data_IF_399495913888
#
_entry.id   IF_399495913888
#
_cell.length_a   1.000
_cell.length_b   1.000
_cell.length_c   1.000
_cell.angle_alpha   90.00
_cell.angle_beta   90.00
_cell.angle_gamma   90.00
#
_symmetry.space_group_name_H-M   'P 1'
#
loop_
_entity.id
_entity.type
_entity.pdbx_description
1 polymer ?
#
# COMPACT_ATOMS: atom_id res chain seq x y z
N UNK A 1 -85.28 -5.05 -16.61
CA UNK A 1 -84.44 -5.47 -15.48
C UNK A 1 -83.10 -6.41 -16.04
N UNK A 2 -82.16 -5.76 -15.88
CA UNK A 2 -80.57 -5.91 -15.83
C UNK A 2 -79.47 -5.03 -15.69
N UNK A 3 -78.52 -4.81 -14.88
CA UNK A 3 -77.77 -3.85 -14.99
C UNK A 3 -76.41 -5.08 -14.19
N UNK A 4 -75.99 -5.16 -14.94
CA UNK A 4 -74.41 -6.15 -14.57
C UNK A 4 -73.51 -5.17 -15.11
N UNK A 5 -72.16 -4.08 -13.73
CA UNK A 5 -71.36 -3.26 -14.25
C UNK A 5 -70.23 -4.66 -13.65
N UNK A 6 -69.56 -5.06 -14.85
CA UNK A 6 -68.51 -5.56 -14.15
C UNK A 6 -67.68 -5.42 -13.69
N UNK A 7 -67.20 -4.61 -12.71
CA UNK A 7 -65.47 -4.43 -11.90
C UNK A 7 -64.84 -4.99 -12.57
N UNK A 8 -63.81 -4.60 -13.42
CA UNK A 8 -62.07 -4.59 -12.62
C UNK A 8 -61.10 -4.17 -13.29
N UNK A 9 -60.75 -2.83 -12.59
CA UNK A 9 -59.44 -2.51 -12.99
C UNK A 9 -58.32 -2.94 -12.31
N UNK A 10 -56.89 -2.89 -13.03
CA UNK A 10 -55.84 -2.93 -12.52
C UNK A 10 -55.24 -4.35 -13.29
N UNK A 11 -53.87 -4.09 -14.04
CA UNK A 11 -52.25 -4.56 -13.65
C UNK A 11 -51.63 -3.36 -13.92
N UNK A 12 -51.13 -2.76 -13.07
CA UNK A 12 -50.18 -2.10 -13.64
C UNK A 12 -48.71 -3.34 -13.90
N UNK A 13 -48.28 -2.90 -15.01
CA UNK A 13 -46.67 -3.82 -15.47
C UNK A 13 -45.54 -2.29 -14.97
N UNK A 14 -45.05 -3.10 -13.76
CA UNK A 14 -43.66 -2.27 -13.59
C UNK A 14 -42.79 -2.67 -14.24
N UNK A 15 -41.99 -2.72 -14.44
CA UNK A 15 -41.19 -2.74 -15.65
C UNK A 15 -39.67 -2.12 -14.53
N UNK A 16 -39.23 -3.47 -13.49
CA UNK A 16 -37.94 -2.77 -13.22
C UNK A 16 -36.71 -2.95 -13.96
N UNK A 17 -36.56 -2.03 -14.50
CA UNK A 17 -35.04 -1.56 -14.90
C UNK A 17 -34.02 -1.75 -14.06
N UNK A 18 -33.16 -2.78 -14.20
CA UNK A 18 -32.16 -3.10 -13.70
C UNK A 18 -30.76 -2.85 -14.33
N UNK A 19 -30.69 -1.23 -14.03
CA UNK A 19 -29.47 -0.28 -14.16
C UNK A 19 -28.50 -1.38 -13.32
N UNK A 20 -27.45 -2.41 -13.90
CA UNK A 20 -25.54 -2.65 -13.88
C UNK A 20 -25.52 -1.62 -13.57
N UNK A 21 -24.74 -0.67 -12.70
CA UNK A 21 -24.32 0.36 -12.55
C UNK A 21 -22.94 -0.26 -12.43
N UNK A 22 -22.31 -0.53 -13.85
CA UNK A 22 -20.69 -0.78 -12.73
C UNK A 22 -20.01 0.00 -12.70
N UNK A 23 -19.87 -0.09 -11.25
CA UNK A 23 -19.12 0.82 -10.43
C UNK A 23 -17.47 1.27 -11.07
N UNK A 24 -17.03 2.02 -11.91
CA UNK A 24 -16.25 2.46 -11.68
C UNK A 24 -15.28 2.02 -11.21
N UNK A 25 -14.28 1.15 -11.34
CA UNK A 25 -13.09 0.56 -10.30
C UNK A 25 -12.10 2.10 -10.03
N UNK A 26 -12.35 2.78 -8.83
CA UNK A 26 -11.16 3.18 -8.04
C UNK A 26 -10.53 3.23 -8.71
N UNK A 27 -9.47 3.76 -9.29
CA UNK A 27 -8.15 3.59 -9.82
C UNK A 27 -7.11 3.04 -8.59
N UNK A 28 -6.86 1.45 -8.58
CA UNK A 28 -6.72 1.26 -7.71
C UNK A 28 -5.38 2.05 -6.56
N UNK A 29 -5.32 2.08 -5.82
CA UNK A 29 -4.38 2.98 -4.87
C UNK A 29 -3.54 1.72 -4.89
N UNK A 30 -2.32 2.25 -5.98
CA UNK A 30 -0.72 1.84 -6.39
C UNK A 30 -0.27 2.02 -4.79
N UNK A 31 -0.11 1.09 -4.09
CA UNK A 31 0.92 0.83 -2.76
C UNK A 31 2.00 0.34 -2.79
N UNK A 32 3.35 1.16 -3.66
CA UNK A 32 5.30 0.86 -3.60
C UNK A 32 4.99 -0.10 -2.59
N UNK A 33 5.71 -0.72 -3.12
CA UNK A 33 6.31 -1.83 -2.22
C UNK A 33 7.83 -1.77 -2.07
N UNK A 34 8.35 -1.33 -1.15
CA UNK A 34 10.24 -1.49 -0.76
C UNK A 34 10.40 -2.98 -0.82
N UNK A 35 11.25 -3.09 -1.99
CA UNK A 35 11.98 -4.77 -1.23
C UNK A 35 13.31 -4.50 -1.41
N UNK A 36 14.11 -5.31 -0.03
CA UNK A 36 14.94 -5.40 0.42
C UNK A 36 16.08 -6.71 -0.17
N UNK A 37 17.01 -6.59 -0.55
CA UNK A 37 17.62 -7.39 -1.26
C UNK A 37 19.06 -7.60 -0.29
N UNK A 38 19.23 -8.54 -0.01
CA UNK A 38 20.42 -9.46 0.69
C UNK A 38 20.69 -11.01 0.34
N UNK A 39 21.76 -11.51 1.09
CA UNK A 39 22.29 -12.63 0.56
C UNK A 39 22.27 -13.25 1.78
N UNK A 40 22.38 -12.40 3.31
CA UNK A 40 21.86 -12.67 4.37
C UNK A 40 20.94 -13.21 5.01
N UNK A 41 20.61 -13.96 6.02
CA UNK A 41 19.36 -14.67 7.08
C UNK A 41 19.04 -14.69 8.03
N UNK A 42 19.58 -13.31 8.82
CA UNK A 42 20.21 -13.52 10.38
C UNK A 42 19.74 -11.73 10.51
N UNK A 43 19.34 -11.13 9.33
CA UNK A 43 18.93 -10.20 9.66
C UNK A 43 17.66 -9.74 10.42
N UNK A 44 17.75 -8.40 11.17
CA UNK A 44 17.20 -8.18 12.10
C UNK A 44 16.33 -6.60 12.12
N UNK A 45 17.21 -5.70 11.62
CA UNK A 45 16.42 -4.60 11.20
C UNK A 45 17.44 -3.98 9.98
N UNK A 46 16.31 -3.14 9.93
CA UNK A 46 16.62 -2.21 8.51
C UNK A 46 16.17 -0.77 8.36
N UNK A 47 16.84 0.44 8.10
CA UNK A 47 16.65 1.75 8.59
C UNK A 47 17.13 2.31 6.98
N UNK A 48 16.17 3.08 6.51
CA UNK A 48 16.25 3.48 4.94
C UNK A 48 15.67 4.96 5.08
N UNK A 49 15.49 6.05 3.80
CA UNK A 49 14.33 6.87 3.51
C UNK A 49 13.98 6.39 2.19
N UNK A 50 12.94 7.02 2.37
CA UNK A 50 12.77 7.17 0.70
C UNK A 50 11.94 8.52 0.52
N UNK A 51 12.25 9.07 -0.36
CA UNK A 51 12.18 10.24 -1.43
C UNK A 51 11.36 10.59 -2.42
N UNK A 52 10.43 11.06 -2.52
CA UNK A 52 9.33 11.43 -3.79
C UNK A 52 9.40 12.78 -4.23
N UNK A 53 8.73 12.98 -5.28
CA UNK A 53 8.45 14.14 -6.25
C UNK A 53 7.33 15.04 -5.27
N UNK A 54 7.09 16.32 -5.14
CA UNK A 54 6.14 17.28 -4.89
C UNK A 54 5.26 16.73 -6.09
N UNK A 55 3.56 16.71 -6.23
CA UNK A 55 3.07 16.61 -4.62
C UNK A 55 3.01 15.22 -4.00
N UNK A 56 3.99 14.29 -4.28
CA UNK A 56 3.66 12.95 -3.76
C UNK A 56 3.90 13.02 -1.94
N UNK A 57 3.45 12.34 -1.24
CA UNK A 57 3.83 12.12 -0.01
C UNK A 57 3.26 10.85 0.37
N UNK A 58 4.20 10.39 1.12
CA UNK A 58 4.20 9.29 1.93
C UNK A 58 3.23 8.78 2.96
N UNK A 59 1.83 8.79 3.79
CA UNK A 59 1.19 8.98 4.98
C UNK A 59 1.35 7.71 5.44
N UNK A 60 1.46 6.66 5.19
CA UNK A 60 2.00 5.83 6.23
C UNK A 60 2.67 4.44 5.72
N UNK A 61 3.35 3.89 6.23
CA UNK A 61 3.94 2.61 5.97
C UNK A 61 3.17 1.40 6.59
N UNK A 62 3.03 0.07 5.74
CA UNK A 62 2.31 -1.21 6.16
C UNK A 62 3.53 -2.26 6.34
N UNK A 63 4.13 -2.96 7.23
CA UNK A 63 4.99 -3.90 7.28
C UNK A 63 4.67 -4.88 6.18
N UNK A 64 5.39 -5.47 5.08
CA UNK A 64 4.83 -6.56 3.98
C UNK A 64 6.19 -7.96 4.33
N UNK A 65 6.74 -8.06 5.33
CA UNK A 65 7.52 -9.20 6.32
C UNK A 65 6.98 -9.45 7.27
N UNK A 66 6.66 -10.70 6.81
CA UNK A 66 6.29 -11.68 8.31
C UNK A 66 6.83 -11.55 9.44
N UNK A 67 6.06 -10.84 10.73
CA UNK A 67 6.22 -10.94 11.94
C UNK A 67 7.50 -9.71 12.01
N UNK A 68 7.37 -8.36 11.06
CA UNK A 68 8.05 -7.51 11.28
C UNK A 68 6.70 -6.04 11.41
N UNK A 69 7.43 -5.22 12.23
CA UNK A 69 7.00 -3.93 12.70
C UNK A 69 7.62 -2.90 11.82
N UNK A 70 7.22 -2.22 11.36
CA UNK A 70 7.36 -0.82 10.45
C UNK A 70 7.18 0.67 11.58
N UNK A 71 8.39 1.48 11.18
CA UNK A 71 8.08 2.54 11.83
C UNK A 71 8.56 3.73 11.18
N UNK A 72 7.54 4.53 10.90
CA UNK A 72 7.96 6.37 10.03
C UNK A 72 8.05 7.15 10.55
N UNK A 73 8.63 7.85 10.29
CA UNK A 73 9.19 9.14 10.51
C UNK A 73 9.32 10.22 9.67
N UNK A 74 8.46 11.64 9.22
CA UNK A 74 9.09 12.65 8.54
C UNK A 74 9.92 13.06 8.71
N UNK A 75 10.94 13.38 7.91
CA UNK A 75 12.12 14.45 7.88
C UNK A 75 11.33 15.96 7.04
N UNK A 76 10.83 15.38 6.04
CA UNK A 76 10.33 16.99 5.32
C UNK A 76 9.04 16.16 4.63
N UNK A 77 8.57 17.06 3.95
CA UNK A 77 6.50 16.59 2.96
C UNK A 77 7.10 15.20 2.02
N UNK A 78 8.36 15.44 1.39
CA UNK A 78 8.96 14.80 0.47
C UNK A 78 9.95 13.45 0.98
N UNK A 79 9.99 13.55 1.92
CA UNK A 79 11.41 12.49 2.81
C UNK A 79 10.53 11.75 3.99
N UNK A 80 10.43 10.41 4.15
CA UNK A 80 10.30 9.40 5.19
C UNK A 80 11.39 9.15 5.29
N UNK A 81 11.43 8.91 6.68
CA UNK A 81 12.57 8.02 7.28
C UNK A 81 11.83 5.99 7.38
N UNK A 82 12.48 5.70 7.68
CA UNK A 82 11.45 4.28 7.50
C UNK A 82 12.70 3.11 8.38
N UNK A 83 12.02 2.55 9.48
CA UNK A 83 12.96 1.39 10.33
C UNK A 83 11.57 0.32 10.19
N UNK A 84 12.16 -0.87 9.79
CA UNK A 84 11.99 -2.26 9.76
C UNK A 84 12.19 -2.79 11.00
N UNK A 85 11.83 -3.79 11.46
CA UNK A 85 12.38 -4.56 12.53
C UNK A 85 11.45 -5.70 12.52
N UNK A 86 12.39 -6.95 12.60
CA UNK A 86 11.67 -7.82 12.70
C UNK A 86 12.36 -9.15 11.61
N UNK A 87 12.21 -10.25 11.45
CA UNK A 87 12.87 -11.21 10.61
C UNK A 87 13.25 -11.24 9.08
N UNK A 88 14.15 -9.97 8.70
CA UNK A 88 13.77 -9.46 7.70
C UNK A 88 14.89 -11.08 6.49
N UNK A 89 14.50 -10.79 5.37
CA UNK A 89 14.89 -11.65 4.19
C UNK A 89 14.79 -10.72 3.34
N UNK A 90 15.39 -11.36 1.97
CA UNK A 90 15.33 -11.18 0.66
C UNK A 90 13.83 -10.82 0.58
N UNK A 91 13.19 -9.92 -0.10
CA UNK A 91 11.67 -9.95 -0.44
C UNK A 91 11.31 -8.62 0.06
N UNK A 92 10.17 -8.70 -0.22
CA UNK A 92 9.01 -7.16 0.63
C UNK A 92 9.19 -6.91 2.12
N UNK A 93 9.65 -5.66 2.05
CA UNK A 93 9.66 -5.11 3.55
C UNK A 93 8.35 -4.62 4.22
N UNK A 94 8.18 -3.09 3.22
CA UNK A 94 6.76 -2.27 3.56
C UNK A 94 6.29 -2.05 2.29
N UNK A 95 5.07 -1.91 2.17
CA UNK A 95 4.07 -1.51 1.38
C UNK A 95 3.81 0.24 1.83
N UNK A 96 3.99 1.38 0.69
CA UNK A 96 4.29 2.74 1.21
C UNK A 96 2.71 3.39 0.99
N UNK A 97 2.06 3.62 1.70
CA UNK A 97 0.11 4.45 1.52
C UNK A 97 0.73 5.77 1.02
N UNK A 98 0.00 6.23 0.08
CA UNK A 98 0.23 7.63 -0.36
C UNK A 98 -0.49 8.30 0.00
N UNK A 99 -0.32 9.40 -0.21
CA UNK A 99 -1.50 10.46 0.79
C UNK A 99 -2.32 10.73 -0.42
N UNK A 100 -2.91 11.02 -1.27
CA UNK A 100 -4.00 10.40 -2.56
C UNK A 100 -4.02 9.28 -3.41
N UNK A 101 -3.41 8.11 -3.34
CA UNK A 101 -3.56 6.89 -3.78
C UNK A 101 -2.92 6.67 -4.93
N UNK A 102 -2.23 8.21 -5.04
CA UNK A 102 -1.39 8.26 -6.86
C UNK A 102 -0.22 7.83 -6.33
N UNK A 103 0.51 6.64 -7.17
CA UNK A 103 2.22 6.55 -7.26
C UNK A 103 2.69 7.86 -7.42
N UNK A 104 4.44 7.76 -7.27
CA UNK A 104 4.98 9.13 -7.56
C UNK A 104 5.96 8.29 -8.73
N UNK A 105 5.79 9.09 -9.84
CA UNK A 105 6.58 9.06 -11.12
C UNK A 105 8.16 7.99 -10.77
N UNK A 106 8.39 8.78 -9.53
CA UNK A 106 9.82 8.02 -9.75
C UNK A 106 9.86 7.88 -7.54
N UNK A 107 10.57 6.99 -7.02
CA UNK A 107 11.32 7.01 -5.55
C UNK A 107 12.83 6.81 -5.48
N UNK A 108 13.39 7.62 -4.70
CA UNK A 108 14.86 7.68 -3.99
C UNK A 108 14.59 6.82 -2.79
N UNK A 109 15.34 6.01 -2.72
CA UNK A 109 15.72 4.86 -1.88
C UNK A 109 17.03 4.64 -1.27
N UNK A 110 17.21 5.27 0.22
CA UNK A 110 18.79 5.53 0.27
C UNK A 110 18.72 4.48 1.63
N UNK A 111 19.41 3.18 1.67
CA UNK A 111 19.63 2.39 2.48
C UNK A 111 20.44 3.19 3.96
N UNK A 112 20.06 3.47 5.31
CA UNK A 112 21.31 3.66 5.91
C UNK A 112 21.66 3.02 6.92
N UNK A 113 21.08 2.33 7.29
CA UNK A 113 21.61 1.37 8.66
C UNK A 113 20.63 -0.11 8.33
N UNK A 114 22.10 -1.33 8.82
CA UNK A 114 21.02 -2.85 9.04
C UNK A 114 21.65 -3.46 10.23
N UNK A 115 20.71 -4.17 10.86
CA UNK A 115 21.38 -4.76 11.75
C UNK A 115 20.95 -6.18 12.20
N UNK A 116 21.96 -6.78 12.61
CA UNK A 116 21.24 -8.11 12.83
C UNK A 116 20.16 -8.79 13.65
N UNK A 117 19.97 -9.82 14.27
CA UNK A 117 18.97 -9.85 14.96
C UNK A 117 19.36 -9.94 16.85
N UNK A 118 20.68 -10.24 16.80
CA UNK A 118 21.00 -9.57 17.81
C UNK A 118 21.23 -7.95 18.28
N UNK A 119 21.05 -7.01 17.24
CA UNK A 119 21.39 -6.27 16.91
C UNK A 119 22.38 -5.12 16.97
N UNK A 120 23.42 -5.89 16.40
CA UNK A 120 24.78 -5.55 16.24
C UNK A 120 24.71 -4.78 14.57
N UNK A 121 25.21 -3.90 14.45
CA UNK A 121 25.28 -3.07 13.19
C UNK A 121 25.90 -4.22 11.94
N UNK A 122 25.75 -4.24 10.51
CA UNK A 122 26.31 -4.96 9.78
C UNK A 122 27.13 -3.53 9.04
N UNK A 123 27.73 -4.08 7.87
CA UNK A 123 28.19 -3.65 6.94
C UNK A 123 27.15 -3.08 5.80
N UNK A 124 26.84 -2.20 5.23
CA UNK A 124 25.83 -1.99 4.14
C UNK A 124 26.11 -2.55 2.92
N UNK A 125 27.78 -2.90 2.34
CA UNK A 125 27.78 -3.84 1.26
C UNK A 125 27.05 -4.82 0.65
N UNK A 126 26.73 -5.20 -0.08
CA UNK A 126 25.54 -6.19 -0.54
C UNK A 126 24.53 -6.32 -0.38
N UNK A 127 23.90 -5.08 0.28
CA UNK A 127 22.61 -5.11 0.82
C UNK A 127 21.96 -3.68 -0.45
N UNK A 128 20.50 -4.16 -0.70
CA UNK A 128 20.08 -3.07 -1.61
C UNK A 128 18.62 -2.65 -1.49
N UNK A 129 18.37 -1.53 -1.89
CA UNK A 129 16.52 -1.42 -1.82
C UNK A 129 16.29 -1.01 -3.27
N UNK A 130 15.26 -1.58 -3.74
CA UNK A 130 14.19 -0.83 -4.61
C UNK A 130 12.32 -0.74 -4.22
N UNK A 131 12.08 0.32 -4.99
CA UNK A 131 10.60 0.07 -4.84
C UNK A 131 10.23 -0.15 -6.17
N UNK A 132 9.01 -0.98 -6.42
CA UNK A 132 8.23 -1.49 -6.45
C UNK A 132 6.47 -0.97 -6.93
#
# INVERSE_FOLDING_TARGET
MSRGRRASWGLLAAVLGLSVACAPEEPGSAEPIVMFHTQNTDDGSVAFSVTTPPPATIRSVLPACEGCQAFLYHSADSTANIVVVGALSNGPIVRLQMANGEPAPWYGVTLRFVARRDYRPRTIYGYGLSVE
#
